data_IF_828142788686
#
_entry.id   IF_828142788686
#
_cell.length_a   1.000
_cell.length_b   1.000
_cell.length_c   1.000
_cell.angle_alpha   90.00
_cell.angle_beta   90.00
_cell.angle_gamma   90.00
#
_symmetry.space_group_name_H-M   'P 1'
#
loop_
_entity.id
_entity.type
_entity.pdbx_description
1 polymer ?
#
# COMPACT_ATOMS: atom_id res chain seq x y z
N UNK A 1 1.88 -8.49 7.14
CA UNK A 1 2.95 -8.19 7.02
C UNK A 1 3.86 -6.94 7.17
N UNK A 2 4.78 -7.02 7.76
CA UNK A 2 5.52 -5.75 8.07
C UNK A 2 5.78 -4.32 7.04
N UNK A 3 5.63 -4.70 5.96
CA UNK A 3 6.40 -3.25 5.18
C UNK A 3 5.44 -2.62 5.33
N UNK A 4 4.13 -3.05 5.22
CA UNK A 4 2.65 -1.89 5.08
C UNK A 4 2.62 -1.17 6.18
N UNK A 5 3.07 -2.27 7.60
CA UNK A 5 3.14 -1.40 8.83
C UNK A 5 4.31 0.39 8.92
N UNK A 6 5.19 0.04 7.91
CA UNK A 6 6.28 0.72 7.54
C UNK A 6 5.68 1.85 6.49
N UNK A 7 5.36 1.52 5.52
CA UNK A 7 4.66 2.14 4.30
C UNK A 7 3.25 2.98 4.85
N UNK A 8 2.49 2.47 5.38
CA UNK A 8 1.36 3.02 5.14
C UNK A 8 1.37 4.65 7.18
N UNK A 9 2.56 4.16 7.68
CA UNK A 9 2.28 4.66 9.43
C UNK A 9 3.10 6.24 8.57
N UNK A 10 1.82 7.01 8.57
CA UNK A 10 1.85 8.54 8.54
C UNK A 10 1.31 8.73 7.28
N UNK A 11 0.41 8.13 6.28
CA UNK A 11 -0.67 8.76 5.29
C UNK A 11 -1.57 8.33 5.64
N UNK A 12 -2.99 8.95 5.28
CA UNK A 12 -4.51 9.22 5.95
C UNK A 12 -4.56 8.38 4.81
N UNK A 13 -4.36 7.59 3.65
CA UNK A 13 -4.81 6.66 3.10
C UNK A 13 -3.56 5.38 2.71
N UNK A 14 -4.06 4.19 2.49
CA UNK A 14 -3.28 3.27 2.32
C UNK A 14 -2.51 3.38 0.74
N UNK A 15 -1.07 3.31 0.54
CA UNK A 15 -0.83 3.50 -0.50
C UNK A 15 -0.31 1.67 -1.21
N UNK A 16 -0.64 1.06 -0.55
CA UNK A 16 -0.18 -0.39 -0.40
C UNK A 16 -1.34 -1.24 -1.30
N UNK A 17 -1.43 -1.16 -2.79
CA UNK A 17 -2.89 -1.83 -2.99
C UNK A 17 -2.66 -3.13 -3.26
N UNK A 18 -3.60 -4.18 -3.14
CA UNK A 18 -3.74 -5.19 -3.55
C UNK A 18 -4.21 -5.70 -4.60
N UNK A 19 -3.12 -6.48 -5.52
CA UNK A 19 -4.26 -6.55 -6.98
C UNK A 19 -4.51 -8.07 -6.57
N UNK A 20 -5.81 -8.45 -6.80
CA UNK A 20 -5.61 -10.44 -6.84
C UNK A 20 -5.01 -11.22 -7.83
N UNK A 21 -4.08 -11.76 -7.63
CA UNK A 21 -3.45 -12.90 -8.68
C UNK A 21 -1.89 -12.09 -9.21
N UNK A 22 -2.21 -11.04 -9.03
CA UNK A 22 -1.14 -10.08 -9.58
C UNK A 22 -0.07 -9.74 -8.82
N UNK A 23 -0.54 -9.19 -7.15
CA UNK A 23 0.67 -9.23 -6.23
C UNK A 23 0.35 -7.42 -5.52
N UNK A 24 0.77 -6.61 -5.34
CA UNK A 24 1.20 -5.53 -4.76
C UNK A 24 1.45 -4.15 -5.77
N UNK A 25 0.27 -3.35 -5.66
CA UNK A 25 0.74 -1.79 -6.25
C UNK A 25 1.09 -0.59 -5.38
N UNK A 26 2.16 0.07 -5.79
CA UNK A 26 2.32 1.40 -4.53
C UNK A 26 1.56 2.51 -5.95
N UNK A 27 0.25 3.22 -5.34
CA UNK A 27 -0.44 4.36 -6.11
C UNK A 27 -0.62 5.29 -4.92
N UNK A 28 0.43 6.41 -5.08
CA UNK A 28 -0.63 7.67 -4.67
C UNK A 28 -1.53 8.04 -5.61
N UNK A 29 -2.64 7.87 -5.34
CA UNK A 29 -3.52 8.37 -6.19
C UNK A 29 -3.10 10.14 -6.21
N UNK A 30 -3.88 10.99 -7.84
CA UNK A 30 -3.80 12.45 -7.25
C UNK A 30 -5.18 12.33 -6.20
#
# INVERSE_FOLDING_TARGET
SRLRQKLDKGFDKPLIHTVRNAGYMIRAEP
#
